data_IF_571336957864
#
_entry.id   IF_571336957864
#
_cell.length_a   1.000
_cell.length_b   1.000
_cell.length_c   1.000
_cell.angle_alpha   90.00
_cell.angle_beta   90.00
_cell.angle_gamma   90.00
#
_symmetry.space_group_name_H-M   'P 1'
#
loop_
_entity.id
_entity.type
_entity.pdbx_description
1 polymer ?
2 polymer ?
3 non-polymer ?
4 water ?
#
# COMPACT_ATOMS: atom_id res chain seq x y z
N UNK A 1 -20.86 -15.41 -12.03
CA UNK A 1 -21.97 -15.24 -11.10
C UNK A 1 -22.62 -13.89 -11.28
N UNK A 2 -23.58 -13.55 -10.40
CA UNK A 2 -24.28 -12.27 -10.52
C UNK A 2 -23.38 -11.12 -10.11
N UNK A 3 -23.55 -9.97 -10.74
CA UNK A 3 -22.85 -8.79 -10.29
C UNK A 3 -23.40 -8.32 -8.94
N UNK A 4 -22.52 -7.98 -8.00
CA UNK A 4 -22.92 -7.60 -6.65
C UNK A 4 -22.41 -6.22 -6.27
N UNK A 5 -23.16 -5.50 -5.45
CA UNK A 5 -22.67 -4.28 -4.83
C UNK A 5 -22.42 -4.56 -3.34
N UNK A 6 -21.24 -4.19 -2.86
CA UNK A 6 -20.81 -4.51 -1.50
C UNK A 6 -20.26 -3.27 -0.82
N UNK A 7 -20.67 -3.03 0.42
CA UNK A 7 -20.19 -1.90 1.19
C UNK A 7 -19.06 -2.31 2.16
N UNK A 8 -18.00 -1.51 2.19
CA UNK A 8 -16.88 -1.72 3.09
C UNK A 8 -16.69 -0.45 3.92
N UNK A 9 -16.51 -0.60 5.22
CA UNK A 9 -16.22 0.51 6.11
C UNK A 9 -14.80 0.39 6.61
N UNK A 10 -14.03 1.46 6.44
CA UNK A 10 -12.60 1.47 6.74
C UNK A 10 -12.28 2.74 7.52
N UNK A 11 -11.44 2.63 8.53
CA UNK A 11 -10.93 3.81 9.22
C UNK A 11 -9.64 4.26 8.52
N UNK A 12 -9.22 5.49 8.80
CA UNK A 12 -8.12 6.07 8.03
C UNK A 12 -6.75 5.46 8.31
N UNK A 13 -6.63 4.72 9.41
CA UNK A 13 -5.36 4.13 9.81
C UNK A 13 -5.18 2.76 9.21
N UNK A 14 -6.19 2.29 8.48
CA UNK A 14 -6.18 0.95 7.91
C UNK A 14 -6.07 0.95 6.40
N UNK A 15 -5.62 -0.17 5.84
CA UNK A 15 -5.81 -0.45 4.44
C UNK A 15 -7.13 -1.18 4.20
N UNK A 16 -7.32 -1.67 2.98
CA UNK A 16 -8.56 -2.37 2.66
C UNK A 16 -8.55 -3.79 3.21
N UNK A 17 -7.36 -4.38 3.35
CA UNK A 17 -7.28 -5.75 3.83
C UNK A 17 -7.45 -6.79 2.73
N UNK A 18 -6.99 -6.47 1.54
CA UNK A 18 -7.01 -7.45 0.44
C UNK A 18 -5.70 -7.44 -0.28
N UNK A 19 -5.43 -8.55 -0.97
CA UNK A 19 -4.42 -8.53 -2.00
C UNK A 19 -5.14 -8.62 -3.31
N UNK A 20 -4.65 -7.83 -4.28
CA UNK A 20 -5.18 -7.90 -5.63
C UNK A 20 -4.12 -8.38 -6.62
N UNK A 21 -4.57 -9.07 -7.65
CA UNK A 21 -3.72 -9.49 -8.74
C UNK A 21 -4.42 -9.20 -10.05
N UNK A 22 -3.72 -9.36 -11.16
CA UNK A 22 -4.35 -9.13 -12.45
C UNK A 22 -4.22 -7.70 -12.89
N UNK A 23 -5.05 -7.32 -13.85
CA UNK A 23 -4.97 -6.00 -14.44
C UNK A 23 -4.88 -6.07 -15.96
N UNK A 24 -5.20 -4.96 -16.62
CA UNK A 24 -5.33 -4.95 -18.06
C UNK A 24 -4.10 -5.47 -18.79
N UNK A 25 -2.92 -5.17 -18.26
CA UNK A 25 -1.70 -5.58 -18.95
C UNK A 25 -1.55 -7.10 -18.96
N UNK A 26 -2.32 -7.78 -18.13
CA UNK A 26 -2.29 -9.23 -18.04
C UNK A 26 -3.50 -9.85 -18.75
N UNK A 27 -4.37 -9.01 -19.30
CA UNK A 27 -5.59 -9.46 -19.96
C UNK A 27 -6.64 -10.05 -19.04
N UNK A 28 -6.61 -9.67 -17.76
CA UNK A 28 -7.61 -10.14 -16.80
C UNK A 28 -8.03 -8.99 -15.90
N UNK A 29 -9.19 -9.12 -15.26
CA UNK A 29 -9.65 -8.05 -14.36
C UNK A 29 -8.76 -7.92 -13.14
N UNK A 30 -9.01 -6.88 -12.35
CA UNK A 30 -8.44 -6.79 -11.01
C UNK A 30 -9.15 -7.82 -10.16
N UNK A 31 -8.39 -8.79 -9.65
CA UNK A 31 -8.95 -9.91 -8.91
C UNK A 31 -8.49 -9.91 -7.47
N UNK A 32 -9.40 -10.23 -6.56
CA UNK A 32 -9.01 -10.38 -5.16
C UNK A 32 -8.36 -11.73 -4.98
N UNK A 33 -7.09 -11.75 -4.62
CA UNK A 33 -6.37 -13.00 -4.40
C UNK A 33 -6.27 -13.38 -2.92
N UNK A 34 -6.44 -12.40 -2.04
CA UNK A 34 -6.43 -12.65 -0.60
C UNK A 34 -7.38 -11.70 0.10
N UNK A 35 -8.04 -12.22 1.15
CA UNK A 35 -8.79 -11.40 2.09
C UNK A 35 -8.11 -11.61 3.44
N UNK A 36 -7.51 -10.56 3.97
CA UNK A 36 -6.71 -10.70 5.19
C UNK A 36 -7.55 -10.68 6.45
N UNK A 37 -7.33 -11.67 7.33
CA UNK A 37 -8.27 -11.84 8.43
C UNK A 37 -8.31 -10.63 9.36
N UNK A 38 -9.52 -10.21 9.70
CA UNK A 38 -9.71 -9.17 10.69
C UNK A 38 -9.60 -7.74 10.16
N UNK A 39 -9.19 -7.59 8.90
CA UNK A 39 -9.06 -6.27 8.28
C UNK A 39 -10.39 -5.89 7.58
N UNK A 40 -10.50 -4.65 7.05
CA UNK A 40 -11.84 -4.22 6.68
C UNK A 40 -12.59 -5.08 5.67
N UNK A 41 -11.94 -5.61 4.64
CA UNK A 41 -12.67 -6.43 3.68
C UNK A 41 -13.26 -7.68 4.33
N UNK A 42 -12.47 -8.32 5.20
CA UNK A 42 -12.97 -9.48 5.94
C UNK A 42 -14.16 -9.08 6.79
N UNK A 43 -14.03 -7.96 7.50
CA UNK A 43 -15.10 -7.51 8.39
C UNK A 43 -16.38 -7.14 7.66
N UNK A 44 -16.28 -6.60 6.44
CA UNK A 44 -17.48 -6.19 5.71
C UNK A 44 -18.37 -7.36 5.31
N UNK A 45 -17.75 -8.52 5.09
CA UNK A 45 -18.49 -9.76 4.89
C UNK A 45 -18.90 -10.17 3.48
N UNK A 46 -18.82 -9.24 2.54
CA UNK A 46 -19.34 -9.47 1.20
C UNK A 46 -18.32 -9.60 0.09
N UNK A 47 -17.04 -9.64 0.44
CA UNK A 47 -15.97 -9.73 -0.57
C UNK A 47 -15.25 -11.06 -0.42
N UNK A 48 -14.92 -11.71 -1.54
CA UNK A 48 -14.33 -13.03 -1.47
C UNK A 48 -13.16 -13.19 -2.44
N UNK A 49 -12.22 -14.07 -2.07
CA UNK A 49 -11.15 -14.43 -2.97
C UNK A 49 -11.77 -14.95 -4.26
N UNK A 50 -11.31 -14.43 -5.38
CA UNK A 50 -11.83 -14.81 -6.68
C UNK A 50 -12.74 -13.77 -7.26
N UNK A 51 -13.20 -12.82 -6.44
CA UNK A 51 -14.01 -11.72 -6.94
C UNK A 51 -13.20 -10.84 -7.87
N UNK A 52 -13.82 -10.43 -8.97
CA UNK A 52 -13.26 -9.40 -9.82
C UNK A 52 -13.84 -8.08 -9.37
N UNK A 53 -12.99 -7.07 -9.18
CA UNK A 53 -13.45 -5.76 -8.80
C UNK A 53 -13.75 -4.95 -10.06
N UNK A 54 -15.03 -4.76 -10.32
CA UNK A 54 -15.44 -4.08 -11.53
C UNK A 54 -15.41 -2.57 -11.38
N UNK A 55 -15.68 -2.09 -10.17
CA UNK A 55 -15.67 -0.67 -9.90
C UNK A 55 -15.59 -0.42 -8.40
N UNK A 56 -15.11 0.75 -8.02
CA UNK A 56 -15.11 1.16 -6.62
C UNK A 56 -15.55 2.61 -6.51
N UNK A 57 -16.54 2.88 -5.67
CA UNK A 57 -17.12 4.21 -5.60
C UNK A 57 -17.43 4.82 -6.95
N UNK A 58 -17.93 3.99 -7.88
CA UNK A 58 -18.31 4.46 -9.19
C UNK A 58 -17.19 4.58 -10.20
N UNK A 59 -15.97 4.25 -9.81
CA UNK A 59 -14.84 4.29 -10.73
C UNK A 59 -14.65 2.91 -11.38
N UNK A 60 -14.80 2.83 -12.70
CA UNK A 60 -14.66 1.56 -13.39
C UNK A 60 -13.22 1.08 -13.26
N UNK A 61 -13.06 -0.19 -12.92
CA UNK A 61 -11.73 -0.77 -12.85
C UNK A 61 -11.58 -1.88 -13.88
N UNK A 62 -12.53 -2.00 -14.81
CA UNK A 62 -12.53 -3.14 -15.72
C UNK A 62 -11.40 -3.13 -16.75
N UNK A 63 -10.89 -1.94 -17.07
CA UNK A 63 -9.83 -1.85 -18.07
C UNK A 63 -8.58 -1.19 -17.50
N UNK A 64 -8.44 -1.25 -16.19
CA UNK A 64 -7.32 -0.58 -15.54
C UNK A 64 -6.13 -1.50 -15.40
N UNK A 65 -4.94 -0.92 -15.56
CA UNK A 65 -3.71 -1.63 -15.29
C UNK A 65 -3.54 -1.84 -13.80
N UNK A 66 -2.73 -2.81 -13.45
CA UNK A 66 -2.55 -3.18 -12.04
C UNK A 66 -2.28 -1.97 -11.13
N UNK A 67 -1.26 -1.20 -11.47
CA UNK A 67 -0.87 -0.09 -10.60
C UNK A 67 -1.87 1.07 -10.61
N UNK A 68 -2.57 1.25 -11.72
CA UNK A 68 -3.66 2.21 -11.76
C UNK A 68 -4.69 1.84 -10.70
N UNK A 69 -5.05 0.56 -10.67
CA UNK A 69 -6.02 0.06 -9.70
C UNK A 69 -5.54 0.24 -8.26
N UNK A 70 -4.26 -0.01 -8.01
CA UNK A 70 -3.73 0.21 -6.67
C UNK A 70 -3.94 1.67 -6.25
N UNK A 71 -3.57 2.60 -7.11
CA UNK A 71 -3.73 4.03 -6.78
C UNK A 71 -5.19 4.39 -6.50
N UNK A 72 -6.08 3.95 -7.41
CA UNK A 72 -7.49 4.23 -7.24
C UNK A 72 -8.05 3.62 -5.96
N UNK A 73 -7.78 2.32 -5.74
CA UNK A 73 -8.30 1.65 -4.56
C UNK A 73 -7.78 2.25 -3.25
N UNK A 74 -6.48 2.51 -3.19
CA UNK A 74 -5.89 3.05 -1.98
C UNK A 74 -6.31 4.48 -1.64
N UNK A 75 -6.83 5.22 -2.62
CA UNK A 75 -7.33 6.58 -2.41
C UNK A 75 -8.69 6.61 -1.70
N UNK A 76 -9.44 5.51 -1.75
CA UNK A 76 -10.79 5.52 -1.18
C UNK A 76 -10.77 5.50 0.33
N UNK A 77 -11.68 6.27 0.93
CA UNK A 77 -11.74 6.39 2.39
C UNK A 77 -13.15 6.18 2.89
N UNK A 78 -13.24 5.67 4.11
CA UNK A 78 -14.50 5.67 4.84
C UNK A 78 -15.46 4.60 4.40
N UNK A 79 -16.60 5.03 3.87
CA UNK A 79 -17.64 4.13 3.39
C UNK A 79 -17.45 3.92 1.91
N UNK A 80 -17.00 2.73 1.54
CA UNK A 80 -16.54 2.46 0.18
C UNK A 80 -17.41 1.41 -0.49
N UNK A 81 -17.98 1.75 -1.63
CA UNK A 81 -18.85 0.82 -2.34
C UNK A 81 -18.11 0.10 -3.45
N UNK A 82 -18.15 -1.22 -3.42
CA UNK A 82 -17.52 -2.06 -4.44
C UNK A 82 -18.57 -2.68 -5.36
N UNK A 83 -18.27 -2.76 -6.64
CA UNK A 83 -19.08 -3.54 -7.56
C UNK A 83 -18.18 -4.71 -7.95
N UNK A 84 -18.63 -5.92 -7.63
CA UNK A 84 -17.80 -7.11 -7.82
C UNK A 84 -18.58 -8.26 -8.46
N UNK A 85 -17.84 -9.19 -9.05
CA UNK A 85 -18.45 -10.42 -9.56
C UNK A 85 -17.52 -11.60 -9.39
N UNK A 86 -18.09 -12.73 -8.97
CA UNK A 86 -17.33 -13.97 -8.88
C UNK A 86 -17.60 -14.85 -10.08
N UNK A 87 -16.53 -15.20 -10.80
CA UNK A 87 -16.61 -16.05 -11.98
C UNK A 87 -15.87 -17.35 -11.72
N UNK B 1 1.53 -9.04 9.52
CA UNK B 1 0.74 -7.99 10.14
C UNK B 1 -0.08 -7.21 9.12
N UNK B 2 -0.99 -6.37 9.61
CA UNK B 2 -1.87 -5.60 8.72
C UNK B 2 -1.24 -4.33 8.20
N UNK B 3 -1.74 -3.83 7.08
CA UNK B 3 -1.37 -2.49 6.65
C UNK B 3 -1.75 -1.47 7.71
N UNK B 4 -0.83 -0.55 7.98
CA UNK B 4 -1.09 0.59 8.84
C UNK B 4 -0.79 1.85 8.08
N UNK B 5 -1.58 2.89 8.31
CA UNK B 5 -1.23 4.21 7.82
C UNK B 5 -0.86 5.07 9.02
N UNK B 6 0.34 5.64 8.97
CA UNK B 6 0.99 6.28 10.09
C UNK B 6 1.37 7.70 9.71
N UNK B 7 1.09 8.67 10.58
CA UNK B 7 1.48 10.05 10.31
C UNK B 7 2.80 10.41 10.97
N UNK B 8 3.62 11.12 10.23
CA UNK B 8 4.89 11.60 10.72
C UNK B 8 4.88 13.11 10.53
N UNK B 9 5.26 13.87 11.56
CA UNK B 9 5.30 15.32 11.44
C UNK B 9 6.75 15.78 11.25
N UNK B 10 7.02 16.40 10.11
CA UNK B 10 8.38 16.83 9.77
C UNK B 10 8.47 18.34 9.67
N UNK B 11 9.41 18.92 10.41
CA UNK B 11 9.74 20.33 10.23
C UNK B 11 10.62 20.46 9.00
N UNK B 12 10.50 21.57 8.28
CA UNK B 12 11.24 21.74 7.03
C UNK B 12 12.75 21.55 7.20
N UNK B 13 13.27 21.87 8.38
CA UNK B 13 14.71 21.81 8.62
C UNK B 13 15.20 20.41 8.98
N UNK B 14 14.29 19.49 9.28
CA UNK B 14 14.72 18.18 9.75
C UNK B 14 14.47 17.03 8.76
N UNK B 15 15.27 15.98 8.90
CA UNK B 15 15.05 14.76 8.16
C UNK B 15 14.02 13.92 8.89
N UNK B 16 13.54 12.87 8.23
CA UNK B 16 12.55 11.96 8.82
C UNK B 16 13.17 11.10 9.91
N UNK B 17 14.47 10.81 9.78
CA UNK B 17 15.15 9.97 10.75
C UNK B 17 14.95 8.49 10.48
N UNK B 18 15.12 8.09 9.22
CA UNK B 18 14.88 6.72 8.82
C UNK B 18 16.00 6.30 7.89
N UNK B 19 16.55 5.10 8.10
CA UNK B 19 17.42 4.50 7.10
C UNK B 19 16.59 3.56 6.27
N UNK B 20 16.81 3.62 4.96
CA UNK B 20 16.00 2.91 3.96
C UNK B 20 16.89 1.95 3.18
N UNK B 21 16.42 0.74 2.92
CA UNK B 21 17.13 -0.18 2.04
C UNK B 21 16.13 -0.93 1.17
N UNK B 22 16.61 -1.74 0.24
CA UNK B 22 15.72 -2.48 -0.64
C UNK B 22 15.21 -1.67 -1.82
N UNK B 23 14.17 -2.19 -2.47
CA UNK B 23 13.65 -1.58 -3.68
C UNK B 23 13.60 -2.57 -4.84
N UNK B 24 13.00 -2.12 -5.93
CA UNK B 24 12.67 -2.96 -7.07
C UNK B 24 13.87 -3.72 -7.63
N UNK B 25 15.03 -3.07 -7.68
CA UNK B 25 16.19 -3.69 -8.30
C UNK B 25 16.70 -4.89 -7.50
N UNK B 26 16.24 -5.00 -6.26
CA UNK B 26 16.62 -6.11 -5.41
C UNK B 26 15.48 -7.09 -5.16
N UNK B 27 14.35 -6.85 -5.81
CA UNK B 27 13.22 -7.76 -5.72
C UNK B 27 12.56 -7.76 -4.35
N UNK B 28 12.70 -6.66 -3.62
CA UNK B 28 12.10 -6.55 -2.29
C UNK B 28 11.51 -5.16 -2.13
N UNK B 29 10.64 -4.97 -1.13
CA UNK B 29 10.07 -3.65 -0.89
C UNK B 29 11.11 -2.63 -0.46
N UNK B 30 10.70 -1.36 -0.43
CA UNK B 30 11.42 -0.34 0.28
C UNK B 30 11.26 -0.65 1.76
N UNK B 31 12.38 -0.89 2.45
CA UNK B 31 12.36 -1.40 3.81
C UNK B 31 13.03 -0.43 4.76
N UNK B 32 12.44 -0.28 5.95
CA UNK B 32 13.07 0.48 7.02
C UNK B 32 14.14 -0.39 7.70
N UNK B 33 15.37 0.11 7.71
CA UNK B 33 16.46 -0.64 8.31
C UNK B 33 16.92 -0.03 9.64
N UNK B 34 16.62 1.25 9.83
CA UNK B 34 16.92 1.90 11.11
C UNK B 34 15.93 3.04 11.41
N UNK B 35 15.59 3.20 12.68
CA UNK B 35 14.81 4.34 13.15
C UNK B 35 15.73 5.12 14.08
N UNK B 36 16.06 6.35 13.69
CA UNK B 36 17.02 7.15 14.43
C UNK B 36 16.41 7.86 15.63
N UNK B 37 17.05 7.71 16.80
CA UNK B 37 16.48 8.20 18.06
C UNK B 37 16.14 9.68 18.04
N UNK B 38 14.92 10.02 18.47
CA UNK B 38 14.52 11.40 18.68
C UNK B 38 14.04 12.14 17.45
N UNK B 39 14.21 11.55 16.28
CA UNK B 39 13.79 12.21 15.06
C UNK B 39 12.32 11.88 14.75
N UNK B 40 11.75 12.53 13.72
CA UNK B 40 10.30 12.40 13.50
C UNK B 40 9.77 10.97 13.44
N UNK B 41 10.46 10.04 12.78
CA UNK B 41 9.96 8.66 12.70
C UNK B 41 9.92 7.99 14.06
N UNK B 42 10.95 8.19 14.86
CA UNK B 42 10.96 7.69 16.23
C UNK B 42 9.80 8.32 17.02
N UNK B 43 9.66 9.63 16.92
CA UNK B 43 8.69 10.37 17.72
C UNK B 43 7.25 9.90 17.46
N UNK B 44 6.95 9.55 16.21
CA UNK B 44 5.59 9.18 15.86
C UNK B 44 5.18 7.83 16.46
N UNK B 45 6.18 6.99 16.75
CA UNK B 45 5.95 5.74 17.44
C UNK B 45 5.27 4.64 16.65
N UNK B 46 5.04 4.86 15.36
CA UNK B 46 4.34 3.89 14.54
C UNK B 46 5.11 3.27 13.40
N UNK B 47 6.41 3.53 13.34
CA UNK B 47 7.28 3.00 12.30
C UNK B 47 8.40 2.18 12.91
N UNK B 48 8.62 0.99 12.38
CA UNK B 48 9.58 0.07 12.99
C UNK B 48 10.53 -0.56 11.99
N UNK B 49 11.70 -0.95 12.47
CA UNK B 49 12.66 -1.64 11.62
C UNK B 49 12.00 -2.90 11.09
N UNK B 50 12.14 -3.12 9.79
CA UNK B 50 11.53 -4.26 9.14
C UNK B 50 10.24 -3.94 8.40
N UNK B 51 9.65 -2.78 8.70
CA UNK B 51 8.46 -2.33 7.98
C UNK B 51 8.78 -2.09 6.51
N UNK B 52 7.84 -2.50 5.65
CA UNK B 52 7.89 -2.15 4.25
C UNK B 52 7.09 -0.88 4.05
N UNK B 53 7.67 0.10 3.35
CA UNK B 53 6.93 1.29 2.99
C UNK B 53 6.26 1.05 1.64
N UNK B 54 4.94 0.86 1.67
CA UNK B 54 4.17 0.57 0.47
C UNK B 54 3.85 1.83 -0.30
N UNK B 55 3.64 2.93 0.43
CA UNK B 55 3.32 4.20 -0.21
C UNK B 55 3.58 5.34 0.75
N UNK B 56 3.76 6.53 0.20
CA UNK B 56 3.90 7.72 1.03
C UNK B 56 3.05 8.82 0.41
N UNK B 57 2.18 9.42 1.22
CA UNK B 57 1.25 10.44 0.73
C UNK B 57 0.58 10.05 -0.58
N UNK B 58 0.18 8.78 -0.70
CA UNK B 58 -0.53 8.31 -1.87
C UNK B 58 0.34 8.06 -3.10
N UNK B 59 1.65 8.04 -2.90
CA UNK B 59 2.58 7.65 -3.96
C UNK B 59 2.93 6.18 -3.73
N UNK B 60 2.51 5.33 -4.66
CA UNK B 60 2.75 3.89 -4.56
C UNK B 60 4.23 3.58 -4.80
N UNK B 61 4.87 2.99 -3.79
CA UNK B 61 6.29 2.65 -3.88
C UNK B 61 6.52 1.14 -3.91
N UNK B 62 5.48 0.38 -4.23
CA UNK B 62 5.59 -1.08 -4.27
C UNK B 62 6.49 -1.57 -5.39
N UNK B 63 6.64 -0.78 -6.45
CA UNK B 63 7.41 -1.27 -7.59
C UNK B 63 8.33 -0.19 -8.11
N UNK B 64 9.09 0.40 -7.20
CA UNK B 64 9.95 1.54 -7.50
C UNK B 64 11.37 1.20 -7.07
N UNK B 65 12.35 1.58 -7.88
CA UNK B 65 13.74 1.39 -7.49
C UNK B 65 14.11 2.25 -6.30
N UNK B 66 15.15 1.81 -5.59
CA UNK B 66 15.62 2.48 -4.38
C UNK B 66 15.77 4.00 -4.54
N UNK B 67 16.55 4.43 -5.52
CA UNK B 67 16.91 5.85 -5.63
C UNK B 67 15.68 6.72 -5.83
N UNK B 68 14.77 6.28 -6.69
CA UNK B 68 13.58 7.07 -6.96
C UNK B 68 12.64 7.11 -5.76
N UNK B 69 12.53 6.01 -5.04
CA UNK B 69 11.71 6.00 -3.82
C UNK B 69 12.27 6.96 -2.79
N UNK B 70 13.59 6.93 -2.62
CA UNK B 70 14.26 7.82 -1.69
C UNK B 70 14.02 9.29 -2.09
N UNK B 71 14.11 9.58 -3.38
CA UNK B 71 13.85 10.94 -3.84
C UNK B 71 12.41 11.39 -3.51
N UNK B 72 11.43 10.56 -3.84
CA UNK B 72 10.03 10.87 -3.50
C UNK B 72 9.85 11.08 -2.01
N UNK B 73 10.42 10.18 -1.21
CA UNK B 73 10.30 10.29 0.23
C UNK B 73 10.88 11.62 0.72
N UNK B 74 12.02 12.00 0.16
CA UNK B 74 12.73 13.19 0.61
C UNK B 74 12.03 14.49 0.25
N UNK B 75 11.13 14.41 -0.73
CA UNK B 75 10.41 15.59 -1.19
C UNK B 75 9.19 15.89 -0.34
N UNK B 76 8.79 14.96 0.51
CA UNK B 76 7.58 15.16 1.31
C UNK B 76 7.81 16.17 2.42
N UNK B 77 6.76 16.91 2.74
CA UNK B 77 6.85 17.99 3.72
C UNK B 77 5.67 17.97 4.67
N UNK B 78 5.90 18.51 5.88
CA UNK B 78 4.82 18.67 6.84
C UNK B 78 4.38 17.36 7.47
N UNK B 79 3.07 17.15 7.49
CA UNK B 79 2.48 15.94 8.07
C UNK B 79 2.36 14.90 6.96
N UNK B 80 3.10 13.80 7.11
CA UNK B 80 3.34 12.89 6.00
C UNK B 80 2.76 11.52 6.33
N UNK B 81 1.94 10.98 5.43
CA UNK B 81 1.31 9.69 5.67
C UNK B 81 2.11 8.56 5.04
N UNK B 82 2.54 7.61 5.87
CA UNK B 82 3.22 6.41 5.41
C UNK B 82 2.25 5.25 5.45
N UNK B 83 2.16 4.50 4.36
CA UNK B 83 1.40 3.27 4.34
C UNK B 83 2.41 2.15 4.46
N UNK B 84 2.38 1.42 5.57
CA UNK B 84 3.41 0.42 5.86
C UNK B 84 2.81 -0.93 6.22
N UNK B 85 3.63 -1.97 6.11
CA UNK B 85 3.20 -3.30 6.53
C UNK B 85 4.40 -4.07 7.01
N UNK B 86 4.19 -4.88 8.04
CA UNK B 86 5.19 -5.82 8.49
C UNK B 86 4.59 -7.19 8.21
N UNK B 87 4.98 -7.79 7.10
CA UNK B 87 4.41 -9.07 6.68
C UNK B 87 5.04 -10.28 7.38
N UNK C 3 2.26 -16.46 -10.95
CA UNK C 3 3.26 -15.48 -10.57
C UNK C 3 3.66 -14.61 -11.75
N UNK C 4 3.05 -14.86 -12.91
CA UNK C 4 3.25 -14.03 -14.08
C UNK C 4 2.61 -12.66 -13.85
N UNK C 5 1.59 -12.62 -13.00
CA UNK C 5 0.88 -11.38 -12.71
C UNK C 5 1.43 -10.71 -11.46
N UNK C 6 1.30 -9.39 -11.41
CA UNK C 6 1.62 -8.62 -10.23
C UNK C 6 0.58 -8.89 -9.14
N UNK C 7 1.02 -8.88 -7.88
CA UNK C 7 0.14 -8.90 -6.72
C UNK C 7 0.51 -7.76 -5.81
N UNK C 8 -0.49 -7.04 -5.31
CA UNK C 8 -0.25 -5.97 -4.36
C UNK C 8 -1.14 -6.15 -3.13
N UNK C 9 -0.58 -5.90 -1.96
CA UNK C 9 -1.32 -5.88 -0.70
C UNK C 9 -1.79 -4.45 -0.50
N UNK C 10 -3.09 -4.26 -0.29
CA UNK C 10 -3.68 -2.93 -0.19
C UNK C 10 -4.74 -2.86 0.89
N UNK D 1 17.59 -8.01 5.86
CA UNK D 1 18.03 -7.32 4.66
C UNK D 1 19.48 -7.67 4.33
N UNK D 2 19.83 -7.56 3.06
CA UNK D 2 21.17 -7.87 2.59
C UNK D 2 22.08 -6.63 2.67
N UNK D 3 23.22 -6.75 3.36
CA UNK D 3 24.10 -5.61 3.56
C UNK D 3 24.66 -5.02 2.28
N UNK D 4 24.59 -5.77 1.18
CA UNK D 4 25.15 -5.28 -0.07
C UNK D 4 24.22 -4.31 -0.80
N UNK D 5 22.93 -4.33 -0.45
CA UNK D 5 21.98 -3.36 -0.97
C UNK D 5 22.36 -1.96 -0.50
N UNK D 6 22.09 -0.95 -1.32
CA UNK D 6 22.33 0.44 -0.92
C UNK D 6 21.48 0.80 0.28
N UNK D 7 22.05 1.60 1.16
CA UNK D 7 21.29 2.21 2.24
C UNK D 7 21.26 3.72 2.05
N UNK D 8 20.08 4.29 2.23
CA UNK D 8 19.93 5.73 2.21
C UNK D 8 19.35 6.17 3.53
N UNK D 9 19.59 7.42 3.87
CA UNK D 9 18.96 8.02 5.04
C UNK D 9 18.08 9.17 4.61
N UNK D 10 16.87 9.23 5.17
CA UNK D 10 15.93 10.30 4.85
C UNK D 10 15.44 10.98 6.11
#
# INVERSE_FOLDING_TARGET
GPIRKVLLLKEDHEGLGISITGGKEHGVPILISEIHPGQPADRCGGLHVGDAILAVNGVNLRDTKHKEAVTILSQQRGEIEFEVVYV
GPIRKVLLLKEDHEGLGISITGGKEHGVPILISEIHPGQPADRCGGLHVGDAILAVNGVNLRDTKHKEAVTILSQQRGEIEFEVVYV
ANSRWQTSII
ANSRWQTSII
#
